data_IF_469236798150
#
_entry.id   IF_469236798150
#
_cell.length_a   1.000
_cell.length_b   1.000
_cell.length_c   1.000
_cell.angle_alpha   90.00
_cell.angle_beta   90.00
_cell.angle_gamma   90.00
#
_symmetry.space_group_name_H-M   'P 1'
#
loop_
_entity.id
_entity.type
_entity.pdbx_description
1 polymer ?
#
# COMPACT_ATOMS: atom_id res chain seq x y z
N UNK A 1 12.20 10.89 -3.37
CA UNK A 1 13.36 9.90 -2.27
C UNK A 1 12.89 10.06 -1.08
N UNK A 2 12.90 11.03 -0.01
CA UNK A 2 12.73 11.09 1.18
C UNK A 2 10.80 10.30 1.46
N UNK A 3 9.89 11.14 0.89
CA UNK A 3 8.81 10.97 1.60
C UNK A 3 7.98 9.34 0.27
N UNK A 4 9.13 8.85 -0.20
CA UNK A 4 8.49 7.65 -0.86
C UNK A 4 9.17 6.23 0.07
N UNK A 5 10.26 6.71 0.47
CA UNK A 5 11.12 6.08 1.97
C UNK A 5 9.89 6.18 2.87
N UNK A 6 9.62 7.31 3.43
CA UNK A 6 8.06 7.27 3.88
C UNK A 6 6.94 6.19 3.93
N UNK A 7 6.59 6.20 2.83
CA UNK A 7 5.29 5.37 2.67
C UNK A 7 6.17 4.03 2.50
N UNK A 8 7.01 3.39 1.83
CA UNK A 8 7.46 2.08 2.63
C UNK A 8 7.62 1.94 3.48
N UNK A 9 8.16 2.59 4.36
CA UNK A 9 8.36 2.30 6.13
C UNK A 9 7.01 2.23 6.22
N UNK A 10 6.20 2.96 6.37
CA UNK A 10 4.75 2.58 6.86
C UNK A 10 3.73 1.87 6.67
N UNK A 11 4.13 1.08 5.06
CA UNK A 11 3.80 0.09 4.62
C UNK A 11 4.15 -1.61 4.84
N UNK A 12 5.59 -1.70 5.17
CA UNK A 12 6.07 -1.96 5.87
C UNK A 12 5.46 -2.67 7.05
N UNK A 13 5.12 -1.55 7.83
CA UNK A 13 4.97 -1.67 9.15
C UNK A 13 2.97 -2.20 9.20
N UNK A 14 2.56 -2.09 8.28
CA UNK A 14 0.78 -2.34 8.02
C UNK A 14 1.26 -3.30 7.82
N UNK A 15 1.71 -3.78 6.84
CA UNK A 15 1.49 -5.65 6.14
C UNK A 15 2.82 -6.66 7.06
N UNK A 16 3.37 -5.86 7.96
CA UNK A 16 4.65 -6.54 8.45
C UNK A 16 4.53 -8.23 9.05
N UNK A 17 3.06 -8.29 9.02
CA UNK A 17 2.47 -9.87 9.01
C UNK A 17 2.34 -10.61 7.66
N UNK A 18 2.26 -9.86 6.80
CA UNK A 18 1.95 -10.64 5.13
C UNK A 18 2.99 -10.17 4.18
N UNK A 19 4.10 -9.88 4.49
CA UNK A 19 5.21 -9.18 3.66
C UNK A 19 6.82 -9.82 3.89
N UNK A 20 7.00 -10.67 3.08
CA UNK A 20 8.58 -11.54 3.37
C UNK A 20 9.44 -10.21 3.40
N UNK A 21 10.62 -10.98 3.77
CA UNK A 21 12.28 -9.76 3.86
C UNK A 21 12.38 -9.38 2.55
N UNK A 22 11.62 -9.47 1.38
CA UNK A 22 12.06 -9.08 0.07
C UNK A 22 10.59 -7.80 -0.05
N UNK A 23 10.13 -7.84 0.56
CA UNK A 23 8.93 -6.77 0.69
C UNK A 23 8.24 -7.45 -0.42
N UNK A 24 7.65 -8.56 -0.63
CA UNK A 24 6.77 -9.13 -1.58
C UNK A 24 5.48 -9.28 -0.08
N UNK A 25 4.49 -9.07 -0.93
CA UNK A 25 2.84 -9.87 -0.40
C UNK A 25 3.18 -11.65 -0.41
N UNK A 26 2.79 -12.13 0.77
CA UNK A 26 2.56 -13.76 1.31
C UNK A 26 1.00 -13.89 0.88
N UNK A 27 0.95 -15.01 0.45
CA UNK A 27 -0.14 -15.71 -0.14
C UNK A 27 -1.16 -15.96 1.67
N UNK A 28 -0.42 -15.82 2.31
CA UNK A 28 -1.29 -15.74 3.68
C UNK A 28 -2.46 -14.55 4.08
N UNK A 29 -2.16 -13.37 3.16
CA UNK A 29 -3.55 -12.43 3.37
C UNK A 29 -4.33 -12.55 2.42
N UNK A 30 -5.56 -12.71 2.88
CA UNK A 30 -6.78 -12.93 2.64
C UNK A 30 -7.35 -11.22 1.96
N UNK A 31 -8.31 -11.29 0.64
CA UNK A 31 -8.65 -9.63 -0.08
C UNK A 31 -9.46 -9.14 1.35
N UNK A 32 -9.93 -9.32 2.39
CA UNK A 32 -10.71 -8.49 3.11
C UNK A 32 -9.69 -8.15 4.05
N UNK A 33 -8.52 -8.77 4.51
CA UNK A 33 -7.13 -8.41 5.29
C UNK A 33 -6.43 -7.16 4.47
N UNK A 34 -6.48 -7.78 3.15
CA UNK A 34 -5.94 -6.78 1.98
C UNK A 34 -6.98 -5.35 2.42
N UNK A 35 -8.03 -5.34 1.97
CA UNK A 35 -8.84 -4.28 1.98
C UNK A 35 -9.22 -3.56 3.21
N UNK A 36 -9.11 -3.73 4.69
CA UNK A 36 -8.98 -3.18 6.10
C UNK A 36 -7.90 -2.45 5.98
N UNK A 37 -6.14 -3.21 5.56
CA UNK A 37 -5.35 -2.65 5.56
C UNK A 37 -5.17 -1.73 4.64
N UNK A 38 -5.45 -1.23 2.95
CA UNK A 38 -5.80 -0.54 2.36
C UNK A 38 -7.23 1.35 2.80
N UNK A 39 -7.69 0.49 3.68
CA UNK A 39 -8.49 1.53 4.64
C UNK A 39 -8.00 2.34 5.18
N UNK A 40 -6.41 1.50 5.80
CA UNK A 40 -5.48 2.05 6.88
C UNK A 40 -4.82 3.32 6.50
N UNK A 41 -3.99 2.48 5.13
CA UNK A 41 -3.43 3.47 4.12
C UNK A 41 -4.16 4.87 4.15
N UNK A 42 -4.92 4.91 3.35
CA UNK A 42 -6.08 5.54 3.11
C UNK A 42 -6.05 6.44 4.26
N UNK A 43 -6.41 6.50 5.28
CA UNK A 43 -6.34 7.66 6.65
C UNK A 43 -5.18 7.97 6.56
N UNK A 44 -4.01 7.22 7.11
CA UNK A 44 -2.72 7.44 6.88
C UNK A 44 -2.21 8.78 6.21
N UNK A 45 -2.62 8.29 4.60
CA UNK A 45 -2.05 9.19 3.93
C UNK A 45 -3.21 10.33 3.61
N UNK A 46 -4.28 10.23 3.57
CA UNK A 46 -4.98 11.28 3.05
C UNK A 46 -6.17 10.77 1.65
N UNK A 47 -5.31 9.55 1.43
CA UNK A 47 -6.13 9.22 -0.21
C UNK A 47 -6.89 8.46 -0.06
N UNK A 48 -7.42 8.30 -1.87
CA UNK A 48 -8.52 7.73 -2.07
C UNK A 48 -7.79 6.48 -3.02
N UNK A 49 -8.23 5.23 -2.68
CA UNK A 49 -7.86 4.43 -3.89
C UNK A 49 -8.65 4.26 -4.62
N UNK A 50 -8.86 3.53 -6.23
CA UNK A 50 -9.75 3.26 -6.98
C UNK A 50 -10.52 2.21 -6.96
N UNK A 51 -11.65 1.72 -6.92
CA UNK A 51 -12.32 0.68 -7.07
C UNK A 51 -11.53 -0.52 -7.46
N UNK A 52 -11.10 -0.49 -8.90
CA UNK A 52 -10.28 -1.39 -9.91
C UNK A 52 -9.20 -1.80 -9.10
N UNK A 53 -8.65 -1.19 -8.29
CA UNK A 53 -7.31 -1.02 -7.26
C UNK A 53 -7.25 -1.62 -5.96
N UNK A 54 -8.53 -2.08 -5.79
CA UNK A 54 -8.79 -3.17 -4.33
C UNK A 54 -8.49 -3.84 -4.69
N UNK A 55 -8.07 -4.81 -5.24
CA UNK A 55 -8.08 -6.16 -5.52
C UNK A 55 -6.19 -6.54 -5.02
N UNK A 56 -6.09 -7.54 -4.39
CA UNK A 56 -4.76 -7.97 -4.08
C UNK A 56 -3.48 -8.16 -5.30
N UNK A 57 -4.17 -9.42 -6.48
CA UNK A 57 -3.78 -9.55 -7.51
C UNK A 57 -3.02 -7.96 -8.17
N UNK A 58 -3.52 -6.78 -7.98
CA UNK A 58 -2.64 -5.49 -8.33
C UNK A 58 -1.93 -4.82 -7.83
N UNK A 59 -1.47 -5.61 -6.23
CA UNK A 59 -0.12 -5.81 -6.00
C UNK A 59 0.58 -7.02 -5.19
N UNK A 60 1.68 -6.91 -6.09
CA UNK A 60 3.09 -8.04 -6.19
C UNK A 60 3.85 -7.78 -4.86
N UNK A 61 3.92 -6.57 -4.78
CA UNK A 61 5.47 -5.87 -3.37
C UNK A 61 4.89 -4.62 -3.35
N UNK A 62 5.43 -4.01 -2.60
CA UNK A 62 5.16 -3.00 -1.30
C UNK A 62 5.82 -1.78 -1.78
N UNK A 63 6.63 -1.85 -3.15
CA UNK A 63 7.36 -0.87 -3.90
C UNK A 63 6.58 -0.32 -5.03
N UNK A 64 5.56 -1.49 -5.68
CA UNK A 64 4.27 -0.94 -6.64
C UNK A 64 3.64 -0.10 -5.72
N UNK A 65 3.15 -0.47 -4.62
CA UNK A 65 1.85 -0.28 -4.06
C UNK A 65 2.49 1.54 -3.08
N UNK A 66 3.77 1.63 -2.86
CA UNK A 66 4.60 2.93 -2.20
C UNK A 66 4.10 3.44 -3.32
N UNK A 67 4.72 3.24 -4.93
CA UNK A 67 4.38 4.26 -6.41
C UNK A 67 3.07 4.63 -6.13
N UNK A 68 2.12 3.73 -6.26
CA UNK A 68 0.76 4.10 -6.58
C UNK A 68 -0.06 4.90 -5.43
N UNK A 69 0.57 4.92 -4.11
CA UNK A 69 0.40 5.53 -2.70
C UNK A 69 0.83 7.43 -3.34
N UNK A 70 2.20 7.47 -3.92
CA UNK A 70 3.04 8.66 -3.93
C UNK A 70 1.86 9.15 -4.94
N UNK A 71 1.98 8.71 -6.16
CA UNK A 71 0.83 8.92 -7.20
C UNK A 71 -0.68 9.99 -6.83
N UNK A 72 -1.17 9.43 -6.11
CA UNK A 72 -2.51 9.78 -5.37
C UNK A 72 -1.96 10.55 -4.48
N UNK A 73 -1.02 10.91 -3.42
CA UNK A 73 -0.51 11.94 -2.93
C UNK A 73 -0.37 13.19 -3.68
N UNK A 74 0.36 12.71 -4.78
CA UNK A 74 1.14 14.02 -5.90
C UNK A 74 0.03 14.66 -6.59
N UNK A 75 -1.36 13.50 -6.88
CA UNK A 75 -2.32 14.53 -7.96
C UNK A 75 -3.31 15.08 -7.10
N UNK A 76 -3.55 14.70 -5.87
CA UNK A 76 -4.22 15.08 -4.41
C UNK A 76 -3.35 16.41 -4.29
N UNK A 77 -2.49 16.57 -4.59
CA UNK A 77 -1.66 18.13 -4.32
C UNK A 77 -1.23 19.47 -5.15
N UNK A 78 -1.91 19.07 -6.44
CA UNK A 78 -1.91 19.66 -7.47
C UNK A 78 -3.52 20.53 -7.83
#
# INVERSE_FOLDING_TARGET
MEKENEVYETLLRLFSEYVNESGELTEYIDSLTFIKSVVKVEREFGIEFDDDMLHLENFQDMKTLAGYIQQKMDAKSA
#
